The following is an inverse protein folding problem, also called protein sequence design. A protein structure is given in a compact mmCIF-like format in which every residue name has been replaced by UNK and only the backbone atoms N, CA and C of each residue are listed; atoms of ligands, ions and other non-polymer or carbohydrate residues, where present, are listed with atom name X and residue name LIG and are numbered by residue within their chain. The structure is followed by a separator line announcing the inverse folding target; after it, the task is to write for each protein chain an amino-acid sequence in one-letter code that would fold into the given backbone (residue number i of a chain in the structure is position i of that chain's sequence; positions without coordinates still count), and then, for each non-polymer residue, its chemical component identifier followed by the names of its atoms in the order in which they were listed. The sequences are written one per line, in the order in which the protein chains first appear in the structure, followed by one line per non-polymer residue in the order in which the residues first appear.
data_IF_531063296836
#
_entry.id   IF_531063296836
#
_cell.length_a   1.000
_cell.length_b   1.000
_cell.length_c   1.000
_cell.angle_alpha   90.00
_cell.angle_beta   90.00
_cell.angle_gamma   90.00
#
_symmetry.space_group_name_H-M   'P 1'
#
loop_
_entity.id
_entity.type
_entity.pdbx_description
1 polymer ?
#
# COMPACT_ATOMS: atom_id res chain seq x y z
N UNK A 1 4.91 -8.82 29.23
CA UNK A 1 5.57 -7.33 29.47
C UNK A 1 4.47 -6.56 29.08
N UNK A 2 3.32 -6.05 29.52
CA UNK A 2 2.27 -4.85 29.75
C UNK A 2 2.86 -3.92 28.72
N UNK A 3 2.44 -4.03 27.45
CA UNK A 3 2.48 -2.87 26.60
C UNK A 3 1.57 -2.02 26.58
N UNK A 4 1.88 -0.79 27.86
CA UNK A 4 1.01 0.34 28.34
C UNK A 4 0.53 1.30 26.85
N UNK A 5 -1.05 1.10 26.41
CA UNK A 5 -0.91 2.37 25.62
C UNK A 5 -0.26 3.92 25.38
N UNK A 6 1.00 4.15 24.67
CA UNK A 6 1.75 4.56 24.53
C UNK A 6 0.09 6.11 23.85
N UNK A 7 0.45 7.39 24.63
CA UNK A 7 -0.73 8.07 23.81
C UNK A 7 0.25 8.36 22.33
N UNK A 8 -0.17 8.83 21.31
CA UNK A 8 -0.01 8.80 19.89
C UNK A 8 -0.21 10.60 19.19
N UNK A 9 1.47 11.03 19.01
CA UNK A 9 0.75 11.95 18.50
C UNK A 9 0.26 12.47 17.51
N UNK A 10 -0.89 13.39 17.13
CA UNK A 10 -1.39 14.09 16.00
C UNK A 10 -0.46 15.05 15.20
N UNK A 11 -1.07 14.89 13.76
CA UNK A 11 -0.84 16.14 13.22
C UNK A 11 -1.39 17.12 13.68
N UNK A 12 -0.54 18.50 13.77
CA UNK A 12 -1.22 19.35 14.38
C UNK A 12 -1.73 20.12 13.23
N UNK A 13 -1.69 19.76 12.08
CA UNK A 13 -2.36 20.42 10.73
C UNK A 13 -3.62 19.93 10.43
N UNK A 14 -3.54 18.54 10.17
CA UNK A 14 -4.46 17.90 9.33
C UNK A 14 -5.65 16.87 10.90
N UNK A 15 -4.72 16.96 11.74
CA UNK A 15 -5.54 16.04 12.93
C UNK A 15 -5.28 14.47 12.44
N UNK A 16 -5.71 14.22 11.69
CA UNK A 16 -6.07 12.72 11.28
C UNK A 16 -4.74 11.39 11.87
N UNK A 17 -3.70 11.93 10.67
CA UNK A 17 -2.28 11.20 11.16
C UNK A 17 -2.23 11.48 12.33
N UNK A 18 -1.15 10.22 13.04
CA UNK A 18 -1.07 9.93 14.14
C UNK A 18 0.80 9.10 14.51
N UNK A 19 1.47 9.76 15.50
CA UNK A 19 2.83 9.18 15.16
C UNK A 19 2.90 8.68 16.97
N UNK A 20 4.03 7.60 16.54
CA UNK A 20 4.38 7.29 18.27
C UNK A 20 5.26 8.33 18.89
N UNK A 21 5.94 9.45 18.06
CA UNK A 21 6.75 10.62 18.57
C UNK A 21 6.77 11.26 17.39
N UNK A 22 7.60 12.31 17.25
CA UNK A 22 8.21 13.19 16.62
C UNK A 22 9.71 12.76 15.01
N UNK A 23 10.36 11.63 15.63
CA UNK A 23 10.60 10.83 15.05
C UNK A 23 10.06 10.58 13.83
N UNK A 24 9.01 9.25 14.04
CA UNK A 24 8.16 8.95 13.27
C UNK A 24 7.11 10.38 12.32
N UNK A 25 7.06 11.11 12.92
CA UNK A 25 6.45 12.22 12.23
C UNK A 25 7.31 12.56 10.63
N UNK A 26 8.34 12.83 11.15
CA UNK A 26 9.50 13.39 10.83
C UNK A 26 10.04 12.12 9.13
N UNK A 27 9.93 11.34 9.76
CA UNK A 27 10.16 10.38 8.21
C UNK A 27 9.24 10.00 7.61
N UNK A 28 7.80 9.95 8.35
CA UNK A 28 6.50 10.03 7.13
C UNK A 28 6.45 11.40 6.03
N UNK A 29 6.93 12.27 6.34
CA UNK A 29 6.82 13.39 5.97
C UNK A 29 7.03 13.59 4.16
N UNK A 30 7.80 13.01 3.73
CA UNK A 30 7.82 13.02 2.77
C UNK A 30 6.81 12.52 1.78
N UNK A 31 5.62 11.92 2.27
CA UNK A 31 4.73 11.18 2.11
C UNK A 31 3.17 11.84 2.60
N UNK A 32 3.19 12.14 4.20
CA UNK A 32 2.44 12.72 4.48
C UNK A 32 2.12 14.06 3.97
N UNK A 33 2.96 15.13 3.86
CA UNK A 33 3.24 16.63 2.82
C UNK A 33 1.86 16.55 1.91
N UNK A 34 2.18 15.74 1.20
CA UNK A 34 1.05 15.65 -0.15
C UNK A 34 -0.39 15.46 0.14
N UNK A 35 -0.67 14.51 1.74
CA UNK A 35 -1.78 14.15 1.65
C UNK A 35 -2.05 15.26 3.21
N UNK A 36 -1.33 15.98 3.50
CA UNK A 36 -1.48 16.57 4.91
C UNK A 36 -2.59 17.60 4.62
N UNK A 37 -2.30 18.48 3.63
CA UNK A 37 -3.45 19.83 2.91
C UNK A 37 -4.85 19.29 2.46
N UNK A 38 -4.69 17.94 1.89
CA UNK A 38 -5.85 17.06 1.37
C UNK A 38 -6.67 16.83 2.41
N UNK A 39 -6.44 16.21 3.74
CA UNK A 39 -6.95 15.62 4.40
C UNK A 39 -7.46 16.74 5.75
N UNK A 40 -6.85 17.78 5.81
CA UNK A 40 -7.58 18.79 6.30
C UNK A 40 -9.03 19.28 5.66
N UNK A 41 -8.35 19.78 4.22
CA UNK A 41 -9.46 20.15 3.76
C UNK A 41 -10.65 19.63 3.32
N UNK A 42 -10.82 18.50 3.29
CA UNK A 42 -11.68 17.13 3.38
C UNK A 42 -12.36 16.73 5.05
N UNK A 43 -11.68 17.67 6.32
CA UNK A 43 -12.45 17.04 7.23
C UNK A 43 -13.70 17.48 7.49
N UNK A 44 -14.84 17.11 7.91
CA UNK A 44 -15.08 15.69 8.80
C UNK A 44 -14.87 14.38 8.30
N UNK A 45 -14.70 14.61 6.84
CA UNK A 45 -15.38 13.07 5.84
C UNK A 45 -13.79 12.13 5.83
N UNK A 46 -14.05 10.88 6.05
CA UNK A 46 -13.14 10.07 6.18
C UNK A 46 -13.03 9.45 4.83
N UNK A 47 -11.73 9.67 4.48
CA UNK A 47 -11.46 9.44 3.25
C UNK A 47 -11.54 7.97 3.04
N UNK A 48 -11.75 6.65 2.29
CA UNK A 48 -11.39 5.13 2.82
C UNK A 48 -9.79 4.72 2.29
N UNK A 49 -9.80 3.77 2.83
CA UNK A 49 -8.02 3.46 3.01
C UNK A 49 -7.42 3.00 1.51
N UNK A 50 -8.19 2.62 0.50
CA UNK A 50 -8.22 2.23 -0.54
C UNK A 50 -8.17 3.33 -1.44
N UNK A 51 -8.51 4.08 -1.34
CA UNK A 51 -8.29 5.62 -2.04
C UNK A 51 -6.96 6.57 -1.59
N UNK A 52 -7.10 6.63 -0.43
CA UNK A 52 -5.76 6.93 0.34
C UNK A 52 -4.77 5.93 -0.05
N UNK A 53 -4.75 4.83 -0.17
CA UNK A 53 -3.45 4.00 -0.79
C UNK A 53 -3.22 4.29 -2.11
N UNK A 54 -4.70 4.30 -3.18
CA UNK A 54 -3.84 4.96 -4.21
C UNK A 54 -3.49 6.33 -4.52
N UNK A 55 -3.69 7.25 -3.85
CA UNK A 55 -3.17 8.48 -4.03
C UNK A 55 -1.49 8.68 -3.47
N UNK A 56 -1.41 7.92 -2.16
CA UNK A 56 -0.17 7.49 -2.27
C UNK A 56 0.87 6.68 -3.36
N UNK A 57 0.19 6.06 -4.22
CA UNK A 57 0.94 5.37 -4.96
C UNK A 57 0.70 6.15 -6.71
N UNK A 58 0.09 7.02 -6.88
CA UNK A 58 0.09 8.07 -7.51
C UNK A 58 0.96 9.17 -7.70
N UNK A 59 0.97 9.40 -6.14
CA UNK A 59 2.64 10.55 -5.72
C UNK A 59 3.53 10.10 -5.88
N UNK A 60 3.87 8.55 -5.36
CA UNK A 60 5.03 8.14 -5.38
C UNK A 60 5.55 8.06 -6.37
N UNK A 61 4.78 7.05 -7.86
CA UNK A 61 5.09 7.49 -9.32
C UNK A 61 5.62 8.67 -9.61
N UNK A 62 4.86 10.01 -9.57
CA UNK A 62 5.40 11.04 -9.95
C UNK A 62 6.40 11.56 -9.40
N UNK A 63 6.98 10.93 -8.32
CA UNK A 63 8.22 11.34 -7.61
C UNK A 63 8.91 10.48 -8.24
N UNK A 64 8.87 9.74 -9.06
CA UNK A 64 9.87 8.61 -9.77
C UNK A 64 10.01 7.32 -8.77
N UNK A 65 9.32 7.25 -8.37
CA UNK A 65 8.78 5.94 -7.40
C UNK A 65 8.59 4.64 -7.98
N UNK A 66 8.03 4.58 -9.98
CA UNK A 66 7.98 3.98 -10.73
C UNK A 66 9.45 2.89 -11.07
N UNK A 67 10.19 3.85 -10.96
CA UNK A 67 12.20 3.46 -11.14
C UNK A 67 12.89 2.62 -10.06
N UNK A 68 11.80 2.62 -8.55
CA UNK A 68 12.38 2.18 -7.51
C UNK A 68 12.83 0.39 -7.77
N UNK A 69 13.83 -0.24 -7.89
CA UNK A 69 13.94 -1.55 -7.72
C UNK A 69 13.44 -2.49 -6.12
N UNK A 70 12.74 -3.16 -5.77
CA UNK A 70 13.53 -4.24 -5.00
C UNK A 70 13.88 -6.09 -5.20
N UNK A 71 14.94 -6.02 -4.70
CA UNK A 71 15.38 -7.07 -4.95
C UNK A 71 15.45 -8.50 -4.16
N UNK A 72 14.74 -9.67 -4.75
CA UNK A 72 14.24 -10.33 -3.76
C UNK A 72 15.34 -12.02 -3.66
N UNK A 73 16.60 -11.12 -4.58
CA UNK A 73 17.73 -12.17 -4.88
C UNK A 73 18.84 -11.53 -4.85
N UNK A 74 19.82 -12.02 -5.45
CA UNK A 74 21.31 -10.73 -5.40
C UNK A 74 21.09 -10.23 -6.60
N UNK A 75 20.61 -10.85 -7.50
CA UNK A 75 20.52 -10.38 -9.12
C UNK A 75 19.00 -10.01 -9.64
N UNK A 76 17.95 -10.61 -9.03
CA UNK A 76 16.59 -10.82 -9.74
C UNK A 76 16.16 -9.37 -8.75
N UNK A 77 15.07 -8.49 -9.37
CA UNK A 77 14.31 -7.30 -8.79
C UNK A 77 13.01 -7.10 -9.45
N UNK A 78 12.20 -5.85 -8.66
CA UNK A 78 11.08 -5.88 -9.23
C UNK A 78 10.82 -4.51 -9.02
N UNK A 79 9.59 -3.72 -10.21
CA UNK A 79 9.34 -2.58 -10.56
C UNK A 79 8.08 -2.44 -9.93
N UNK A 80 7.67 -1.55 -9.29
CA UNK A 80 5.74 -1.41 -9.64
C UNK A 80 5.56 -1.81 -11.12
N UNK A 81 6.01 -1.44 -11.90
CA UNK A 81 5.34 -2.06 -13.63
C UNK A 81 5.50 -3.80 -13.73
N UNK A 82 6.06 -4.63 -12.45
CA UNK A 82 6.13 -5.57 -13.08
C UNK A 82 4.86 -6.55 -12.01
N UNK A 83 4.42 -5.40 -10.93
CA UNK A 83 3.44 -6.33 -10.62
C UNK A 83 1.75 -6.52 -11.38
N UNK A 84 1.14 -7.32 -11.27
CA UNK A 84 0.18 -7.73 -12.19
C UNK A 84 -1.02 -7.06 -11.87
N UNK A 85 -1.58 -6.24 -12.87
CA UNK A 85 -2.80 -5.71 -12.81
C UNK A 85 -3.97 -6.06 -12.94
N UNK A 86 -4.22 -7.40 -13.76
CA UNK A 86 -5.46 -8.02 -14.01
C UNK A 86 -6.55 -6.99 -14.87
N UNK A 87 -5.75 -6.08 -15.59
CA UNK A 87 -6.78 -4.69 -16.31
C UNK A 87 -7.69 -5.76 -17.25
N UNK A 88 -7.38 -6.81 -18.08
CA UNK A 88 -8.65 -7.12 -18.54
C UNK A 88 -9.91 -7.47 -17.76
N UNK A 89 -8.93 -8.28 -16.84
CA UNK A 89 -9.84 -9.20 -16.18
C UNK A 89 -10.88 -7.84 -15.32
N UNK A 90 -10.54 -6.68 -14.62
CA UNK A 90 -11.10 -6.02 -14.25
C UNK A 90 -11.81 -5.30 -15.00
N UNK A 91 -11.29 -4.81 -16.53
CA UNK A 91 -12.49 -4.38 -16.86
C UNK A 91 -14.01 -4.87 -17.35
N UNK A 92 -13.75 -6.24 -17.21
CA UNK A 92 -14.97 -6.90 -17.55
C UNK A 92 -15.33 -7.20 -16.30
N UNK A 93 -15.07 -6.63 -15.15
CA UNK A 93 -15.64 -7.33 -14.01
C UNK A 93 -16.27 -6.12 -13.67
N UNK A 94 -18.27 -5.99 -13.86
CA UNK A 94 -19.34 -4.75 -13.21
C UNK A 94 -18.59 -4.03 -12.20
N UNK A 95 -18.25 -5.16 -10.81
CA UNK A 95 -18.37 -4.69 -9.76
C UNK A 95 -16.79 -4.00 -9.51
N UNK A 96 -16.13 -4.42 -9.97
CA UNK A 96 -14.64 -3.72 -9.75
C UNK A 96 -14.46 -2.63 -10.72
N UNK A 97 -15.16 -2.01 -11.97
CA UNK A 97 -15.80 -1.26 -12.62
C UNK A 97 -15.99 -0.78 -11.58
N UNK A 98 -17.64 -0.53 -11.27
CA UNK A 98 -17.94 0.69 -10.29
C UNK A 98 -17.79 0.97 -9.79
N UNK A 99 -17.22 -0.09 -8.64
CA UNK A 99 -16.36 0.17 -7.14
C UNK A 99 -14.96 1.90 -7.61
N UNK A 100 -13.90 1.17 -8.70
CA UNK A 100 -13.41 2.08 -8.95
C UNK A 100 -13.65 3.22 -9.24
N UNK A 101 -14.96 3.50 -10.36
CA UNK A 101 -15.55 4.68 -10.50
C UNK A 101 -16.16 5.17 -9.14
N UNK A 102 -16.44 4.65 -8.20
CA UNK A 102 -16.62 5.37 -7.30
C UNK A 102 -15.45 5.84 -6.47
N UNK A 103 -14.50 5.31 -6.42
CA UNK A 103 -12.97 5.24 -6.09
C UNK A 103 -12.52 6.78 -6.54
N UNK A 104 -12.63 7.09 -7.74
CA UNK A 104 -12.39 7.97 -9.07
C UNK A 104 -12.72 9.34 -8.55
N UNK A 105 -14.27 9.10 -8.01
CA UNK A 105 -14.98 10.58 -7.47
C UNK A 105 -14.37 10.99 -6.37
N UNK A 106 -14.10 9.77 -5.46
CA UNK A 106 -13.72 10.27 -4.17
C UNK A 106 -11.86 10.42 -4.23
N UNK A 107 -11.38 9.98 -5.20
CA UNK A 107 -9.99 10.47 -5.50
C UNK A 107 -9.47 11.63 -6.00
N UNK A 108 -10.82 12.06 -6.74
CA UNK A 108 -10.70 13.63 -7.66
C UNK A 108 -10.76 14.27 -6.90
N UNK A 109 -11.56 14.20 -6.08
CA UNK A 109 -11.80 15.33 -4.71
C UNK A 109 -11.02 15.56 -3.56
N UNK A 110 -10.11 14.05 -3.42
CA UNK A 110 -9.19 14.00 -2.47
C UNK A 110 -7.80 14.75 -3.09
N UNK A 111 -7.31 14.55 -4.42
CA UNK A 111 -6.26 14.81 -4.63
C UNK A 111 -6.14 15.77 -5.72
N UNK A 112 -7.38 15.85 -6.37
CA UNK A 112 -7.60 16.69 -7.34
C UNK A 112 -7.46 16.86 -8.50
N UNK A 113 -7.87 17.03 -9.29
CA UNK A 113 -8.32 16.55 -10.99
C UNK A 113 -6.98 16.93 -11.83
N UNK A 114 -5.63 17.93 -11.82
CA UNK A 114 -4.45 17.67 -11.87
C UNK A 114 -3.65 16.84 -11.43
N UNK A 115 -3.83 15.61 -10.73
CA UNK A 115 -3.35 15.14 -10.21
C UNK A 115 -3.36 13.37 -10.44
N UNK A 116 -4.71 13.58 -11.31
CA UNK A 116 -5.53 12.85 -11.55
C UNK A 116 -5.17 11.69 -12.62
N UNK A 117 -4.46 10.39 -12.36
CA UNK A 117 -4.48 9.42 -14.37
C UNK A 117 -5.67 9.14 -14.59
N UNK A 118 -5.07 9.04 -16.05
CA UNK A 118 -6.20 8.59 -16.61
C UNK A 118 -6.56 7.67 -16.70
N UNK A 119 -7.80 7.35 -17.54
CA UNK A 119 -8.57 5.87 -16.60
C UNK A 119 -7.88 4.38 -16.98
N UNK A 120 -7.08 4.55 -17.81
CA UNK A 120 -6.53 3.16 -18.42
C UNK A 120 -5.22 3.32 -17.38
N UNK A 121 -4.70 4.40 -17.10
CA UNK A 121 -3.67 3.87 -15.92
C UNK A 121 -4.07 3.91 -14.80
N UNK A 122 -5.40 4.58 -13.91
CA UNK A 122 -5.83 4.32 -13.39
C UNK A 122 -6.48 3.11 -12.55
N UNK A 123 -6.91 2.30 -13.60
CA UNK A 123 -7.51 0.98 -13.56
C UNK A 123 -6.39 0.04 -13.51
N UNK A 124 -5.19 0.42 -14.20
CA UNK A 124 -4.08 -0.35 -13.92
C UNK A 124 -3.53 -0.27 -12.38
N UNK A 125 -3.76 0.83 -11.68
CA UNK A 125 -3.00 1.07 -10.78
C UNK A 125 -3.87 0.30 -9.43
N UNK A 126 -5.50 0.26 -9.77
CA UNK A 126 -6.03 -0.19 -8.72
C UNK A 126 -5.94 -1.80 -8.92
N UNK A 127 -6.14 -2.17 -10.38
CA UNK A 127 -5.67 -3.86 -10.44
C UNK A 127 -4.29 -4.04 -9.70
N UNK A 128 -2.91 -3.61 -9.76
CA UNK A 128 -1.83 -4.07 -8.97
C UNK A 128 -2.07 -3.92 -7.90
N UNK A 129 -3.12 -2.77 -7.16
CA UNK A 129 -3.13 -2.33 -5.84
C UNK A 129 -3.97 -3.71 -5.15
N UNK A 130 -4.85 -3.76 -5.63
CA UNK A 130 -6.18 -4.85 -5.73
C UNK A 130 -5.48 -6.19 -5.41
N UNK A 131 -4.59 -6.68 -6.62
CA UNK A 131 -3.67 -8.21 -6.43
C UNK A 131 -2.82 -8.60 -5.64
N UNK A 132 -1.65 -7.17 -5.57
CA UNK A 132 -0.64 -7.76 -5.10
C UNK A 132 -0.46 -6.56 -3.48
N UNK A 133 -1.16 -6.65 -2.91
CA UNK A 133 -1.59 -5.98 -1.56
C UNK A 133 -1.18 -6.84 -0.38
N UNK A 134 -0.58 -6.52 0.56
CA UNK A 134 -0.50 -7.34 1.69
C UNK A 134 -1.38 -6.12 3.00
N UNK A 135 -2.26 -7.26 3.65
CA UNK A 135 -2.67 -6.31 4.56
C UNK A 135 -1.48 -6.55 5.83
N UNK A 136 -0.66 -5.52 6.71
CA UNK A 136 0.16 -5.03 7.46
C UNK A 136 -0.56 -5.40 8.85
N UNK A 137 -0.14 -7.23 9.49
CA UNK A 137 -0.92 -7.34 10.86
C UNK A 137 0.18 -7.01 11.77
N UNK A 138 -0.62 -6.84 13.19
CA UNK A 138 -0.37 -7.13 14.33
C UNK A 138 0.07 -8.05 14.78
N UNK A 139 0.87 -8.10 16.21
CA UNK A 139 1.45 -9.93 16.69
C UNK A 139 0.23 -10.57 17.07
N UNK A 140 -1.15 -9.83 17.34
CA UNK A 140 -2.41 -10.38 17.20
C UNK A 140 -3.17 -10.84 16.37
N UNK A 141 -2.59 -10.79 14.85
CA UNK A 141 -2.83 -11.26 13.61
C UNK A 141 -4.07 -10.20 12.80
N UNK A 142 -4.19 -9.08 13.67
CA UNK A 142 -5.08 -8.11 13.33
C UNK A 142 -4.79 -6.91 12.49
N UNK A 143 -5.15 -7.06 11.32
CA UNK A 143 -5.00 -6.02 9.87
C UNK A 143 -4.83 -4.15 10.81
N UNK A 144 -3.48 -3.77 10.74
CA UNK A 144 -3.67 -2.57 11.12
C UNK A 144 -3.21 -1.40 9.87
N UNK A 145 -3.24 -1.92 8.48
CA UNK A 145 -3.46 -1.57 7.36
C UNK A 145 -2.98 -2.42 5.89
N UNK A 146 -2.24 -1.50 5.18
CA UNK A 146 -2.28 -2.26 3.73
C UNK A 146 -0.97 -1.73 3.53
N UNK A 147 -0.50 -2.14 2.32
CA UNK A 147 1.25 -2.38 1.83
C UNK A 147 1.07 -3.11 0.60
N UNK A 148 2.34 -2.33 -0.14
CA UNK A 148 2.81 -2.94 -1.72
C UNK A 148 4.01 -4.05 -1.15
N UNK A 149 4.50 -4.49 -1.39
CA UNK A 149 5.96 -5.16 -1.64
C UNK A 149 6.33 -5.32 -2.52
N UNK A 150 7.39 -4.80 -3.41
CA UNK A 150 7.00 -5.11 -4.41
C UNK A 150 8.20 -6.51 -4.67
N UNK A 151 9.19 -6.80 -3.64
CA UNK A 151 10.10 -8.24 -3.32
C UNK A 151 8.96 -9.22 -3.26
N UNK A 152 8.41 -9.14 -1.87
CA UNK A 152 7.56 -10.15 -1.70
C UNK A 152 6.41 -10.44 -2.55
N UNK A 153 6.04 -10.16 -4.24
CA UNK A 153 4.98 -10.24 -4.78
C UNK A 153 4.99 -10.87 -5.31
N UNK A 154 6.34 -11.91 -5.33
CA UNK A 154 6.71 -13.04 -6.40
C UNK A 154 6.09 -14.17 -5.54
N UNK A 155 5.25 -14.12 -4.60
CA UNK A 155 5.27 -15.40 -3.66
C UNK A 155 3.57 -15.62 -4.26
N UNK A 156 3.56 -17.09 -4.42
CA UNK A 156 2.34 -17.02 -5.56
C UNK A 156 1.30 -17.85 -4.26
N UNK A 157 0.32 -18.02 -4.35
CA UNK A 157 -1.04 -19.14 -3.22
C UNK A 157 -0.79 -20.25 -3.24
N UNK A 158 -0.65 -21.21 -2.05
CA UNK A 158 -1.11 -22.30 -2.02
C UNK A 158 -1.62 -22.84 -0.53
N UNK A 159 -2.75 -23.60 -0.40
CA UNK A 159 -3.53 -24.03 0.34
C UNK A 159 -2.77 -24.71 1.63
N UNK A 160 -1.63 -25.46 1.21
CA UNK A 160 -0.77 -25.82 2.11
C UNK A 160 0.26 -25.46 1.98
N UNK A 161 0.85 -24.30 2.79
CA UNK A 161 2.04 -23.01 2.18
C UNK A 161 3.47 -24.00 2.63
N UNK A 162 4.38 -23.15 2.39
CA UNK A 162 5.68 -23.70 3.20
C UNK A 162 5.99 -22.09 4.00
N UNK A 163 5.67 -21.51 3.83
CA UNK A 163 6.51 -20.05 4.14
C UNK A 163 4.95 -19.08 4.51
N UNK A 164 5.06 -18.12 5.50
CA UNK A 164 4.20 -17.37 5.93
C UNK A 164 4.97 -16.01 6.06
N UNK A 165 4.19 -14.59 5.05
CA UNK A 165 4.61 -13.48 5.46
C UNK A 165 3.68 -12.99 7.08
N UNK A 166 5.00 -12.31 8.15
CA UNK A 166 4.62 -11.75 9.20
C UNK A 166 5.40 -10.19 9.19
N UNK A 167 5.08 -9.25 10.03
CA UNK A 167 5.31 -7.82 10.10
C UNK A 167 6.17 -7.94 11.40
N UNK A 168 7.20 -6.96 11.21
CA UNK A 168 7.85 -6.04 11.88
C UNK A 168 7.72 -4.48 11.71
N UNK A 169 6.88 -3.42 12.35
CA UNK A 169 6.37 -2.62 11.89
C UNK A 169 6.20 -2.56 10.14
N UNK A 170 6.25 -1.86 9.27
CA UNK A 170 5.64 -1.73 8.01
C UNK A 170 6.59 -2.55 7.00
N UNK A 171 8.30 -3.72 7.88
CA UNK A 171 8.97 -4.25 7.13
C UNK A 171 8.03 -5.95 7.31
N UNK A 172 7.63 -6.04 6.24
CA UNK A 172 7.21 -7.97 5.41
C UNK A 172 8.45 -8.71 5.70
N UNK A 173 8.37 -9.68 6.63
CA UNK A 173 9.59 -11.08 6.65
C UNK A 173 8.60 -12.09 6.29
N UNK A 174 9.29 -12.37 5.34
CA UNK A 174 8.92 -13.78 4.66
C UNK A 174 9.59 -15.17 6.18
N UNK A 175 8.77 -16.08 6.36
CA UNK A 175 9.11 -17.16 7.66
C UNK A 175 8.81 -18.55 6.83
N UNK A 176 9.38 -19.74 6.78
CA UNK A 176 9.16 -20.93 6.64
C UNK A 176 8.51 -21.36 7.59
N UNK A 177 7.72 -21.74 6.94
CA UNK A 177 6.86 -23.23 8.12
C UNK A 177 7.89 -24.55 8.32
N UNK A 178 8.23 -25.02 7.27
CA UNK A 178 8.99 -25.94 7.23
C UNK A 178 9.83 -25.77 6.47
N UNK A 179 10.93 -27.22 6.54
CA UNK A 179 12.25 -27.20 5.80
C UNK A 179 12.00 -26.81 4.47
N UNK A 180 12.69 -26.45 4.07
CA UNK A 180 13.20 -25.71 2.57
C UNK A 180 14.77 -26.35 1.90
N UNK A 181 14.86 -27.04 0.92
CA UNK A 181 16.18 -27.77 1.00
C UNK A 181 16.93 -26.83 0.63
N UNK A 182 16.31 -25.47 -0.59
CA UNK A 182 17.02 -24.85 -0.68
C UNK A 182 16.16 -23.56 -1.22
N UNK A 183 16.34 -22.33 -0.64
CA UNK A 183 15.71 -20.88 -1.52
C UNK A 183 15.67 -20.83 -2.90
N UNK A 184 14.75 -21.42 -3.67
CA UNK A 184 14.68 -21.26 -4.92
C UNK A 184 13.39 -20.18 -5.59
N UNK A 185 13.51 -19.05 -6.11
CA UNK A 185 12.45 -17.74 -6.29
C UNK A 185 13.08 -17.94 -7.81
N UNK A 186 13.39 -18.41 -8.57
CA UNK A 186 14.10 -18.73 -9.96
C UNK A 186 12.60 -18.62 -10.88
#
# INVERSE_FOLDING_TARGET
LVHGRRQLLKCAACTYVQYCNRECQKQSWEDHKVECGNLRRVAPRIVPDAARLLARIIFKLKRGGGLERRYYTETKSRTFKDLMSHYSNVKQDKLRVEHLTALSVVLTEFIGESNMPNSAELMAMYGRMSVNSFNILDPEMLSVGTGIYLGASIIDHSCDPNAVAVFQGTTILIRTLRDIPALDWD
#
